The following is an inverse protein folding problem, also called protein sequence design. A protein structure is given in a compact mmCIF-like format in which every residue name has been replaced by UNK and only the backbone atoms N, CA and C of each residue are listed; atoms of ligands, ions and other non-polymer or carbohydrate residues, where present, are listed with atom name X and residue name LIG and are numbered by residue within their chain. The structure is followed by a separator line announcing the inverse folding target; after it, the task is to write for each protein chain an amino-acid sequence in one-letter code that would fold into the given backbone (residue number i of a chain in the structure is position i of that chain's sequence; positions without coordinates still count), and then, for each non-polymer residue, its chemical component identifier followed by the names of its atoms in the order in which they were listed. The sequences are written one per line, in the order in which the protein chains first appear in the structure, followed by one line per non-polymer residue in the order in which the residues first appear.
data_IF_147687963999
#
_entry.id   IF_147687963999
#
_cell.length_a   1.000
_cell.length_b   1.000
_cell.length_c   1.000
_cell.angle_alpha   90.00
_cell.angle_beta   90.00
_cell.angle_gamma   90.00
#
_symmetry.space_group_name_H-M   'P 1'
#
loop_
_entity.id
_entity.type
_entity.pdbx_description
1 polymer ?
#
# COMPACT_ATOMS: atom_id res chain seq x y z
N UNK A 1 19.61 44.31 17.22
CA UNK A 1 21.69 43.47 16.98
C UNK A 1 20.35 42.20 17.28
N UNK A 2 19.77 41.89 15.95
CA UNK A 2 19.77 40.11 16.18
C UNK A 2 20.67 39.31 15.89
N UNK A 3 21.24 37.76 16.96
CA UNK A 3 22.52 37.46 16.78
C UNK A 3 22.22 36.60 15.51
N UNK A 4 23.20 36.70 14.41
CA UNK A 4 24.27 36.33 13.31
C UNK A 4 24.42 34.74 13.82
N UNK A 5 23.46 33.99 13.31
CA UNK A 5 23.77 32.14 14.03
C UNK A 5 25.13 32.02 13.21
N UNK A 6 25.85 31.36 13.84
CA UNK A 6 27.03 31.08 13.04
C UNK A 6 26.95 29.77 12.10
N UNK A 7 27.23 29.28 11.12
CA UNK A 7 27.17 28.71 10.44
C UNK A 7 27.82 27.11 10.23
N UNK A 8 28.62 26.97 11.50
CA UNK A 8 29.64 26.34 11.97
C UNK A 8 29.71 25.32 12.33
N UNK A 9 28.22 25.17 13.13
CA UNK A 9 28.34 23.95 14.54
C UNK A 9 26.10 23.03 14.23
N UNK A 10 26.20 23.43 13.24
CA UNK A 10 24.86 22.40 12.71
C UNK A 10 24.91 20.61 12.51
N UNK A 11 24.81 20.29 13.97
CA UNK A 11 25.27 18.74 13.76
C UNK A 11 24.89 17.60 12.50
N UNK A 12 25.19 16.79 12.14
CA UNK A 12 24.88 16.09 11.37
C UNK A 12 23.47 15.51 11.17
N UNK A 13 22.83 15.47 12.12
CA UNK A 13 21.52 15.11 12.82
C UNK A 13 20.50 16.50 11.88
N UNK A 14 20.88 17.76 12.40
CA UNK A 14 20.45 18.97 11.93
C UNK A 14 20.03 18.79 10.67
N UNK A 15 21.31 18.67 10.10
CA UNK A 15 21.43 18.63 8.34
C UNK A 15 20.76 17.63 7.50
N UNK A 16 20.60 16.54 8.32
CA UNK A 16 19.81 15.47 7.55
C UNK A 16 18.18 15.73 7.78
N UNK A 17 18.00 16.03 8.65
CA UNK A 17 16.89 16.71 9.63
C UNK A 17 16.10 17.78 8.65
N UNK A 18 16.65 19.01 8.53
CA UNK A 18 16.36 19.90 7.36
C UNK A 18 16.83 19.16 5.65
N UNK A 19 17.10 18.73 5.55
CA UNK A 19 17.30 18.30 4.36
C UNK A 19 15.71 17.25 3.81
N UNK A 20 15.59 16.49 4.78
CA UNK A 20 14.30 15.78 4.87
C UNK A 20 13.09 16.70 5.35
N UNK A 21 13.02 17.42 5.29
CA UNK A 21 12.28 18.69 5.44
C UNK A 21 11.76 19.39 4.08
N UNK A 22 12.91 19.86 3.76
CA UNK A 22 13.08 20.83 2.73
C UNK A 22 12.89 19.95 1.17
N UNK A 23 12.83 18.45 1.63
CA UNK A 23 12.45 17.83 0.46
C UNK A 23 11.39 17.59 -0.26
N UNK A 24 10.53 18.11 1.16
CA UNK A 24 9.02 17.11 1.09
C UNK A 24 8.07 17.72 0.24
N UNK A 25 6.94 17.42 -0.51
CA UNK A 25 6.55 17.42 -1.48
C UNK A 25 5.45 18.39 -0.54
N UNK A 26 5.27 19.86 -0.78
CA UNK A 26 4.17 20.99 0.00
C UNK A 26 2.53 20.82 -0.25
N UNK A 27 2.51 19.55 -1.67
CA UNK A 27 1.41 19.77 -1.96
C UNK A 27 0.52 18.48 -1.18
N UNK A 28 1.82 17.58 -0.86
CA UNK A 28 0.92 15.95 0.39
C UNK A 28 1.06 16.34 1.69
N UNK A 29 2.48 17.19 2.03
CA UNK A 29 1.85 17.32 3.57
C UNK A 29 1.42 17.81 4.51
N UNK A 30 0.26 18.20 4.19
CA UNK A 30 -0.30 18.73 5.29
C UNK A 30 -1.93 17.28 4.96
N UNK A 31 -1.52 16.55 4.62
CA UNK A 31 -2.59 15.67 4.62
C UNK A 31 -2.27 14.56 5.53
N UNK A 32 -3.72 13.79 5.98
CA UNK A 32 -3.56 13.17 7.49
C UNK A 32 -2.88 12.18 7.02
N UNK A 33 -2.30 11.73 8.07
CA UNK A 33 -0.85 10.48 7.99
C UNK A 33 0.49 11.17 7.28
N UNK A 34 0.53 11.69 6.78
CA UNK A 34 1.61 12.41 5.81
C UNK A 34 2.35 13.71 6.47
N UNK A 35 1.71 13.92 7.87
CA UNK A 35 2.74 15.34 8.33
C UNK A 35 3.99 14.70 8.99
N UNK A 36 3.96 13.22 9.32
CA UNK A 36 5.24 13.27 9.77
C UNK A 36 5.57 11.47 9.87
N UNK A 37 6.35 10.58 10.06
CA UNK A 37 6.68 9.64 9.78
C UNK A 37 6.04 8.53 11.27
N UNK A 38 5.92 9.07 12.20
CA UNK A 38 5.92 8.79 13.53
C UNK A 38 4.45 7.31 13.55
N UNK A 39 3.53 8.19 13.17
CA UNK A 39 2.45 7.28 12.88
C UNK A 39 2.57 6.20 11.92
N UNK A 40 2.99 6.19 11.08
CA UNK A 40 3.59 5.27 10.15
C UNK A 40 4.49 3.89 10.44
N UNK A 41 5.24 4.65 11.48
CA UNK A 41 6.31 3.76 12.09
C UNK A 41 5.29 2.95 13.31
N UNK A 42 4.72 3.47 13.98
CA UNK A 42 3.47 3.04 14.81
C UNK A 42 2.51 1.88 14.67
N UNK A 43 2.25 2.30 13.62
CA UNK A 43 1.16 0.99 12.89
C UNK A 43 1.94 0.17 12.30
N UNK A 44 3.63 0.27 11.80
CA UNK A 44 4.32 -0.49 11.45
C UNK A 44 4.68 -1.89 12.59
N UNK A 45 5.06 -0.97 13.61
CA UNK A 45 5.59 -1.85 14.99
C UNK A 45 4.27 -2.70 15.31
N UNK A 46 3.34 -2.39 15.51
CA UNK A 46 2.59 -2.83 16.63
C UNK A 46 1.78 -4.06 15.14
N UNK A 47 1.81 -4.04 14.40
CA UNK A 47 1.72 -4.96 12.55
C UNK A 47 2.57 -5.89 12.93
N UNK A 48 3.78 -5.95 13.13
CA UNK A 48 4.95 -6.66 13.38
C UNK A 48 5.11 -7.69 14.99
N UNK A 49 4.24 -7.24 15.93
CA UNK A 49 4.13 -7.59 17.01
C UNK A 49 2.49 -8.42 17.14
N UNK A 50 1.96 -7.99 16.32
CA UNK A 50 0.69 -8.34 16.04
C UNK A 50 0.77 -9.75 15.54
N UNK A 51 1.46 -10.04 13.75
CA UNK A 51 2.02 -11.02 13.35
C UNK A 51 2.77 -12.25 13.78
N UNK A 52 3.87 -11.98 14.67
CA UNK A 52 4.50 -12.44 15.46
C UNK A 52 4.21 -13.15 16.74
N UNK A 53 3.81 -11.92 17.49
CA UNK A 53 3.58 -12.63 19.11
C UNK A 53 2.16 -12.52 19.15
N UNK A 54 1.07 -11.20 19.02
CA UNK A 54 0.08 -10.96 19.93
C UNK A 54 -0.84 -12.19 18.92
N UNK A 55 -1.08 -12.04 18.02
CA UNK A 55 -1.96 -12.47 17.28
C UNK A 55 -2.09 -14.34 17.43
N UNK A 56 -0.57 -14.70 17.12
CA UNK A 56 -0.70 -16.42 17.45
C UNK A 56 -1.02 -16.84 19.01
N UNK A 57 -0.73 -15.86 19.81
CA UNK A 57 -0.41 -16.55 21.03
C UNK A 57 -1.99 -16.50 20.95
N UNK A 58 -2.46 -14.98 21.19
CA UNK A 58 -4.23 -15.25 21.38
C UNK A 58 -4.98 -16.11 20.55
N UNK A 59 -4.51 -16.36 19.34
CA UNK A 59 -5.33 -18.03 18.85
C UNK A 59 -4.65 -19.26 19.60
N UNK A 60 -4.11 -19.44 20.18
CA UNK A 60 -3.34 -20.60 20.28
C UNK A 60 -4.34 -21.63 21.09
N UNK A 61 -5.44 -21.42 22.23
CA UNK A 61 -6.35 -22.25 22.68
C UNK A 61 -7.87 -21.37 21.96
N UNK A 62 -7.95 -20.62 20.81
CA UNK A 62 -9.35 -20.41 20.26
C UNK A 62 -9.52 -21.25 18.92
N UNK A 63 -10.45 -21.84 18.96
CA UNK A 63 -11.09 -22.05 17.16
C UNK A 63 -10.92 -21.18 16.18
N UNK A 64 -10.55 -21.15 14.74
CA UNK A 64 -10.57 -20.44 14.05
C UNK A 64 -11.68 -19.99 13.84
N UNK A 65 -11.88 -18.07 13.62
CA UNK A 65 -13.10 -17.29 13.29
C UNK A 65 -13.52 -17.65 12.03
N UNK A 66 -14.76 -17.96 11.94
CA UNK A 66 -15.55 -18.23 10.69
C UNK A 66 -16.15 -16.81 10.46
N UNK A 67 -14.99 -16.14 9.21
CA UNK A 67 -14.94 -14.84 8.74
C UNK A 67 -16.01 -14.41 7.48
N UNK A 68 -16.40 -15.79 6.98
CA UNK A 68 -16.82 -15.80 5.31
C UNK A 68 -17.19 -14.74 5.04
N UNK A 69 -18.80 -13.71 5.51
CA UNK A 69 -18.96 -12.53 5.26
C UNK A 69 -18.21 -11.29 5.06
N UNK A 70 -17.75 -11.02 6.07
CA UNK A 70 -16.37 -10.23 6.42
C UNK A 70 -15.58 -10.14 5.21
N UNK A 71 -14.62 -11.54 4.74
CA UNK A 71 -13.53 -11.88 3.65
C UNK A 71 -14.44 -11.13 2.27
N UNK A 72 -15.97 -11.73 1.96
CA UNK A 72 -16.56 -11.82 1.11
C UNK A 72 -16.61 -10.00 0.71
N UNK A 73 -16.91 -9.17 2.05
CA UNK A 73 -17.12 -7.78 1.40
C UNK A 73 -15.66 -6.64 1.45
N UNK A 74 -15.06 -7.26 2.68
CA UNK A 74 -13.37 -6.86 2.68
C UNK A 74 -12.52 -7.02 0.77
N UNK A 75 -12.82 -8.30 0.33
CA UNK A 75 -11.99 -8.85 -1.05
C UNK A 75 -12.80 -7.69 -1.92
N UNK A 76 -13.89 -7.74 -2.59
CA UNK A 76 -14.95 -6.89 -3.41
C UNK A 76 -14.48 -5.52 -3.00
N UNK A 77 -14.39 -5.15 -1.81
CA UNK A 77 -14.11 -3.35 -1.40
C UNK A 77 -12.62 -3.39 -2.19
N UNK A 78 -11.75 -4.06 -2.25
CA UNK A 78 -9.84 -3.98 -2.24
C UNK A 78 -10.33 -4.49 -3.88
N UNK A 79 -11.02 -5.20 -4.40
CA UNK A 79 -10.72 -5.36 -6.25
C UNK A 79 -11.69 -3.72 -6.43
N UNK A 80 -12.70 -2.99 -5.58
CA UNK A 80 -13.03 -1.90 -5.84
C UNK A 80 -12.24 -0.70 -5.98
N UNK A 81 -11.05 -0.91 -5.13
CA UNK A 81 -10.09 0.28 -4.51
C UNK A 81 -8.94 0.27 -5.69
N UNK A 82 -8.63 -1.35 -5.64
CA UNK A 82 -7.73 -1.58 -6.72
C UNK A 82 -8.29 -1.48 -8.12
N UNK A 83 -9.53 -1.47 -8.79
CA UNK A 83 -9.73 -1.06 -10.18
C UNK A 83 -9.99 0.69 -10.16
N UNK A 84 -10.20 1.52 -9.16
CA UNK A 84 -10.58 2.72 -9.06
C UNK A 84 -9.04 3.57 -8.91
N UNK A 85 -7.61 2.89 -8.50
CA UNK A 85 -6.12 3.08 -8.42
C UNK A 85 -5.86 3.29 -9.73
N UNK A 86 -6.50 1.81 -10.64
CA UNK A 86 -5.96 1.40 -11.74
C UNK A 86 -6.21 2.86 -12.88
N UNK A 87 -7.82 3.12 -12.55
CA UNK A 87 -8.50 3.98 -13.17
C UNK A 87 -7.84 5.08 -13.30
N UNK A 88 -7.51 6.07 -11.93
CA UNK A 88 -6.82 7.30 -12.11
C UNK A 88 -5.39 7.28 -12.09
N UNK A 89 -4.66 5.95 -12.61
CA UNK A 89 -3.52 6.26 -12.84
C UNK A 89 -3.30 6.31 -14.00
N UNK A 90 -4.43 5.52 -14.79
CA UNK A 90 -4.64 5.24 -16.26
C UNK A 90 -4.87 6.46 -17.14
N UNK A 91 -5.40 7.68 -15.85
CA UNK A 91 -6.08 8.85 -16.51
C UNK A 91 -4.83 9.93 -16.04
N UNK A 92 -4.31 9.80 -15.23
CA UNK A 92 -2.80 11.00 -15.12
C UNK A 92 -1.73 10.36 -15.51
N UNK A 93 -1.74 9.34 -16.25
CA UNK A 93 -0.25 9.32 -17.09
C UNK A 93 -0.14 7.70 -18.01
N UNK A 94 -0.41 6.76 -17.38
CA UNK A 94 -0.23 5.64 -17.27
C UNK A 94 -0.90 4.67 -18.44
N UNK A 95 -2.25 6.03 -19.26
CA UNK A 95 -3.23 5.55 -20.07
C UNK A 95 -3.04 5.88 -21.38
N UNK A 96 -3.77 5.51 -22.56
CA UNK A 96 -3.60 5.92 -23.89
C UNK A 96 -4.02 7.78 -23.78
N UNK A 97 -4.18 8.28 -23.15
CA UNK A 97 -4.73 9.86 -23.25
C UNK A 97 -3.59 10.55 -22.59
N UNK A 98 -3.01 11.64 -23.16
CA UNK A 98 -1.66 12.18 -22.74
C UNK A 98 -0.29 11.10 -21.82
N UNK A 99 -0.06 10.15 -22.49
CA UNK A 99 0.61 9.19 -21.85
C UNK A 99 2.22 9.75 -21.42
N UNK A 100 2.23 9.60 -20.02
CA UNK A 100 4.30 9.33 -19.34
C UNK A 100 4.71 8.56 -20.30
N UNK A 101 6.09 8.91 -20.38
CA UNK A 101 7.42 8.44 -20.87
C UNK A 101 7.46 6.91 -20.05
N UNK A 102 6.78 5.87 -21.26
CA UNK A 102 7.35 4.50 -20.16
C UNK A 102 8.85 4.25 -20.09
N UNK A 103 9.52 5.08 -20.43
CA UNK A 103 11.26 4.79 -20.23
C UNK A 103 11.71 5.78 -18.60
N UNK A 104 11.36 6.95 -18.62
CA UNK A 104 11.87 7.92 -17.71
C UNK A 104 10.65 9.11 -17.65
N UNK A 105 9.91 9.08 -16.64
CA UNK A 105 8.95 10.39 -16.26
C UNK A 105 9.57 11.37 -15.06
N UNK A 106 9.62 11.97 -15.46
CA UNK A 106 10.10 12.99 -14.33
C UNK A 106 8.76 13.46 -13.07
N UNK A 107 8.98 13.58 -11.64
CA UNK A 107 7.64 13.93 -10.75
C UNK A 107 7.37 15.70 -11.46
N UNK A 108 6.33 15.83 -11.71
CA UNK A 108 5.93 17.45 -11.82
C UNK A 108 5.17 17.71 -10.35
N UNK A 109 6.24 18.39 -10.11
CA UNK A 109 5.90 19.62 -8.65
C UNK A 109 5.42 21.03 -9.18
N UNK A 110 4.17 20.80 -9.82
CA UNK A 110 3.30 21.90 -10.21
C UNK A 110 2.17 21.65 -9.42
N UNK A 111 1.12 22.74 -9.65
CA UNK A 111 -0.47 22.72 -8.67
C UNK A 111 -1.32 22.63 -9.91
N UNK A 112 -1.28 21.77 -11.22
CA UNK A 112 -1.92 21.48 -12.20
C UNK A 112 -3.11 20.85 -11.63
N UNK A 113 -4.31 20.43 -12.67
CA UNK A 113 -5.19 19.83 -11.92
C UNK A 113 -4.62 18.46 -12.12
N UNK A 114 -4.47 17.71 -13.40
CA UNK A 114 -3.73 16.97 -13.63
C UNK A 114 -2.41 16.33 -12.27
N UNK A 115 -1.30 16.95 -12.05
CA UNK A 115 -0.87 16.90 -10.67
C UNK A 115 -1.02 16.49 -9.74
N UNK A 116 -2.22 17.40 -9.57
CA UNK A 116 -2.53 17.32 -7.81
C UNK A 116 -3.59 15.98 -8.16
N UNK A 117 -3.94 15.81 -9.50
CA UNK A 117 -4.73 14.63 -9.44
C UNK A 117 -3.96 13.28 -8.88
N UNK A 118 -2.97 13.21 -9.40
CA UNK A 118 -1.46 12.45 -9.18
C UNK A 118 -1.35 12.04 -8.00
N UNK A 119 -1.09 13.64 -7.09
CA UNK A 119 -0.70 13.05 -5.80
C UNK A 119 -2.05 12.41 -4.90
N UNK A 120 -3.07 13.27 -5.28
CA UNK A 120 -4.63 12.04 -4.81
C UNK A 120 -4.51 11.09 -4.76
N UNK A 121 -3.85 10.66 -5.81
CA UNK A 121 -4.14 8.30 -5.85
C UNK A 121 -3.01 8.01 -5.19
N UNK A 122 -1.84 8.53 -5.47
CA UNK A 122 -0.65 7.93 -5.17
C UNK A 122 -1.07 8.27 -2.97
N UNK A 123 -1.57 9.07 -2.71
CA UNK A 123 -1.84 9.20 -1.21
C UNK A 123 -3.35 7.90 -1.21
N UNK A 124 -4.44 7.76 -1.88
CA UNK A 124 -5.33 7.08 -1.93
C UNK A 124 -4.32 5.64 -1.93
N UNK A 125 -3.53 5.20 -2.72
CA UNK A 125 -2.86 4.06 -2.89
C UNK A 125 -2.21 3.86 -1.63
N UNK A 126 -1.57 4.66 -1.02
CA UNK A 126 -0.73 4.40 0.39
C UNK A 126 -1.79 4.12 1.48
N UNK A 127 -2.91 4.87 1.47
CA UNK A 127 -4.23 4.49 2.09
C UNK A 127 -4.39 2.99 2.21
N UNK A 128 -4.68 2.87 0.52
CA UNK A 128 -4.97 1.24 0.57
C UNK A 128 -4.01 0.17 1.01
N UNK A 129 -2.75 0.28 0.98
CA UNK A 129 -1.53 -0.23 1.26
C UNK A 129 -1.41 -0.30 3.04
N UNK A 130 -2.10 0.24 3.46
CA UNK A 130 -2.13 0.41 5.36
C UNK A 130 -3.61 -0.42 5.31
N UNK A 131 -4.81 -0.51 4.83
CA UNK A 131 -5.96 -1.35 4.94
C UNK A 131 -5.49 -3.09 4.90
N UNK A 132 -4.27 -2.90 3.25
CA UNK A 132 -4.42 -4.60 3.15
C UNK A 132 -3.17 -5.41 4.49
N UNK A 133 -2.38 -4.55 5.29
CA UNK A 133 -2.28 -5.30 6.52
C UNK A 133 -3.10 -5.96 7.03
N UNK A 134 -4.63 -5.76 7.20
CA UNK A 134 -5.29 -6.68 7.15
C UNK A 134 -5.52 -8.35 7.02
N UNK A 135 -4.93 -8.08 5.52
CA UNK A 135 -5.03 -9.73 5.14
C UNK A 135 -3.70 -10.49 6.19
N UNK A 136 -3.02 -9.89 6.79
CA UNK A 136 -2.26 -11.12 7.91
C UNK A 136 -3.02 -10.90 9.43
N UNK A 137 -3.98 -10.26 9.24
CA UNK A 137 -4.90 -10.48 10.28
C UNK A 137 -6.17 -11.52 10.06
N UNK A 138 -6.55 -10.90 8.98
CA UNK A 138 -7.35 -11.97 8.68
C UNK A 138 -6.77 -13.50 8.51
N UNK A 139 -5.80 -13.77 7.90
CA UNK A 139 -4.67 -15.16 7.89
C UNK A 139 -4.72 -15.68 9.24
N UNK A 140 -3.92 -14.35 10.60
CA UNK A 140 -3.96 -15.13 11.67
C UNK A 140 -5.55 -15.51 12.49
N UNK A 141 -6.66 -14.67 12.15
CA UNK A 141 -8.01 -14.66 13.13
C UNK A 141 -8.26 -16.31 12.59
N UNK A 142 -7.79 -16.79 11.14
CA UNK A 142 -8.40 -18.05 10.72
C UNK A 142 -7.14 -19.32 11.03
N UNK A 143 -6.03 -19.41 11.92
CA UNK A 143 -5.36 -20.50 12.01
C UNK A 143 -4.47 -20.56 10.46
N UNK A 144 -4.63 -19.72 9.68
CA UNK A 144 -3.85 -20.09 8.10
C UNK A 144 -2.56 -19.42 8.07
N UNK A 145 -1.59 -19.71 9.58
CA UNK A 145 0.01 -19.61 9.33
C UNK A 145 0.51 -19.79 8.16
N UNK A 146 0.05 -20.81 7.66
CA UNK A 146 1.08 -21.43 6.22
C UNK A 146 1.34 -20.51 5.31
N UNK A 147 0.05 -19.28 5.23
CA UNK A 147 0.24 -17.79 4.51
C UNK A 147 0.37 -16.83 4.99
N UNK A 148 1.21 -17.11 5.87
CA UNK A 148 1.99 -15.88 6.52
C UNK A 148 3.26 -15.94 6.06
N UNK A 149 3.58 -15.84 5.27
CA UNK A 149 5.30 -16.41 5.06
C UNK A 149 6.14 -15.05 5.44
N UNK A 150 7.71 -15.21 5.07
CA UNK A 150 8.80 -14.58 5.52
C UNK A 150 8.18 -12.97 4.15
N UNK A 151 7.94 -13.59 3.03
CA UNK A 151 7.64 -12.86 1.66
C UNK A 151 6.50 -12.09 1.69
N UNK A 152 5.39 -12.22 2.43
CA UNK A 152 4.10 -11.71 2.96
C UNK A 152 4.30 -10.77 3.43
N UNK A 153 5.15 -11.60 5.06
CA UNK A 153 5.27 -9.82 5.88
C UNK A 153 5.57 -9.19 5.75
N UNK A 154 7.15 -9.39 4.92
CA UNK A 154 8.24 -8.16 4.36
C UNK A 154 7.76 -7.49 3.46
N UNK A 155 6.83 -8.05 2.12
CA UNK A 155 6.11 -7.27 1.19
C UNK A 155 4.88 -5.87 2.05
N UNK A 156 4.35 -7.09 3.10
CA UNK A 156 2.96 -6.09 3.69
C UNK A 156 3.44 -4.83 4.95
N UNK A 157 4.90 -5.15 5.31
CA UNK A 157 5.54 -4.39 5.95
C UNK A 157 6.66 -2.88 5.02
N UNK A 158 6.71 -3.61 3.83
CA UNK A 158 8.25 -2.60 3.05
C UNK A 158 6.98 -1.90 1.73
N UNK A 159 5.87 -2.07 1.97
CA UNK A 159 4.74 -1.22 0.47
C UNK A 159 4.27 0.01 1.47
N UNK A 160 3.48 -0.07 2.29
CA UNK A 160 3.18 1.21 2.86
C UNK A 160 4.12 2.04 3.41
N UNK A 161 5.41 1.29 3.70
CA UNK A 161 6.81 2.27 4.09
C UNK A 161 7.02 3.49 2.39
N UNK A 162 7.31 2.42 1.76
CA UNK A 162 7.57 2.92 0.18
C UNK A 162 6.74 3.75 0.10
N UNK A 163 5.24 3.23 -0.09
CA UNK A 163 4.05 4.29 -0.63
C UNK A 163 4.27 5.31 0.54
N UNK A 164 4.68 5.49 2.00
CA UNK A 164 4.58 7.20 2.70
C UNK A 164 5.80 7.57 1.77
N UNK A 165 6.88 6.98 1.72
CA UNK A 165 7.89 8.04 0.81
C UNK A 165 7.84 8.50 -0.54
N UNK A 166 7.46 7.58 -1.23
CA UNK A 166 6.77 7.92 -2.58
C UNK A 166 5.81 9.04 -1.88
N UNK A 167 4.45 8.91 -1.87
CA UNK A 167 3.51 10.31 -1.28
C UNK A 167 4.17 11.56 -0.76
N UNK A 168 5.64 11.15 0.19
CA UNK A 168 5.97 12.49 1.00
C UNK A 168 6.53 13.40 -0.09
N UNK A 169 7.34 12.27 -0.45
CA UNK A 169 8.36 13.17 -1.21
C UNK A 169 8.63 13.32 -3.03
N UNK A 170 7.95 11.82 -3.57
CA UNK A 170 7.76 11.47 -4.95
C UNK A 170 6.53 11.77 -6.02
N UNK A 171 5.48 12.19 -5.34
CA UNK A 171 4.16 11.93 -5.56
C UNK A 171 4.06 12.32 -6.91
N UNK A 172 4.29 11.42 -7.76
CA UNK A 172 4.27 11.45 -9.42
C UNK A 172 5.67 10.78 -9.89
N UNK A 173 5.75 11.35 -11.62
CA UNK A 173 6.81 10.19 -12.34
C UNK A 173 6.35 8.85 -12.21
N UNK A 174 7.63 8.22 -12.70
CA UNK A 174 8.02 6.74 -13.17
C UNK A 174 7.46 5.90 -12.03
N UNK A 175 8.03 6.66 -10.77
CA UNK A 175 7.92 5.54 -9.17
C UNK A 175 6.21 4.84 -9.14
N UNK A 176 5.05 5.99 -10.09
CA UNK A 176 3.92 5.52 -9.87
C UNK A 176 3.61 4.67 -10.82
N UNK A 177 4.64 3.69 -11.71
CA UNK A 177 4.29 2.67 -12.79
C UNK A 177 3.90 1.61 -12.06
N UNK A 178 5.04 1.13 -10.72
CA UNK A 178 5.10 0.12 -9.72
C UNK A 178 3.72 -0.15 -8.90
N UNK A 179 3.09 1.14 -8.57
CA UNK A 179 1.79 1.06 -7.81
C UNK A 179 0.79 0.72 -8.90
N UNK A 180 1.08 1.56 -10.46
CA UNK A 180 -0.07 1.06 -11.21
C UNK A 180 0.04 -1.08 -11.90
N UNK A 181 1.14 -1.06 -12.01
CA UNK A 181 1.72 -2.26 -11.78
C UNK A 181 0.63 -3.39 -10.63
N UNK A 182 1.15 -3.31 -9.54
CA UNK A 182 0.60 -3.41 -8.35
C UNK A 182 -0.45 -3.84 -8.00
N UNK A 183 -1.61 -2.65 -8.48
CA UNK A 183 -3.21 -2.21 -7.84
C UNK A 183 -3.71 -2.99 -9.67
N UNK A 184 -3.16 -3.47 -10.43
CA UNK A 184 -3.42 -4.56 -11.36
C UNK A 184 -3.40 -6.29 -11.26
N UNK A 185 -2.57 -6.49 -10.44
CA UNK A 185 -2.37 -7.82 -10.16
C UNK A 185 -2.91 -7.68 -9.05
N UNK A 186 -3.41 -6.82 -7.70
CA UNK A 186 -4.40 -7.02 -6.70
C UNK A 186 -5.88 -7.16 -6.95
N UNK A 187 -6.06 -6.82 -8.49
CA UNK A 187 -7.38 -6.65 -8.77
C UNK A 187 -7.84 -8.31 -8.82
N UNK A 188 -6.86 -8.84 -9.97
CA UNK A 188 -6.28 -10.32 -9.88
C UNK A 188 -6.86 -10.86 -8.33
N UNK A 189 -5.82 -10.84 -8.25
CA UNK A 189 -5.62 -11.29 -6.60
C UNK A 189 -7.35 -11.24 -5.78
N UNK A 190 -7.21 -10.48 -5.48
CA UNK A 190 -8.59 -10.48 -4.15
C UNK A 190 -10.11 -10.75 -5.30
N UNK A 191 -9.87 -10.45 -7.10
CA UNK A 191 -11.05 -11.11 -7.74
C UNK A 191 -10.73 -12.70 -7.35
N UNK A 192 -10.19 -13.30 -7.17
CA UNK A 192 -9.38 -14.59 -7.05
C UNK A 192 -9.84 -15.18 -5.35
N UNK A 193 -9.71 -14.22 -4.64
CA UNK A 193 -9.72 -14.35 -3.01
C UNK A 193 -11.80 -14.16 -3.15
N UNK A 194 -12.36 -13.09 -3.68
CA UNK A 194 -13.42 -13.33 -3.44
C UNK A 194 -14.38 -14.40 -4.00
N UNK A 195 -14.43 -14.86 -5.27
CA UNK A 195 -14.45 -16.18 -5.87
C UNK A 195 -14.25 -17.26 -5.23
N UNK A 196 -12.95 -17.65 -4.21
CA UNK A 196 -12.87 -18.86 -3.44
C UNK A 196 -13.86 -18.45 -1.95
N UNK A 197 -14.26 -17.05 -2.03
CA UNK A 197 -14.69 -17.48 -0.77
C UNK A 197 -16.44 -17.88 -0.88
N UNK A 198 -16.84 -17.42 -2.15
CA UNK A 198 -18.04 -17.92 -2.70
C UNK A 198 -18.55 -19.38 -2.58
N UNK A 199 -17.15 -19.75 -2.49
CA UNK A 199 -17.24 -21.43 -1.82
C UNK A 199 -17.27 -22.81 -3.00
N UNK A 200 -17.34 -23.78 -2.83
CA UNK A 200 -17.27 -24.90 -3.95
C UNK A 200 -18.11 -25.22 -5.45
N UNK A 201 -19.12 -24.57 -5.04
CA UNK A 201 -19.80 -24.97 -6.40
C UNK A 201 -19.76 -23.75 -7.50
N UNK A 202 -19.24 -22.64 -7.22
CA UNK A 202 -18.09 -22.15 -8.68
C UNK A 202 -16.63 -22.27 -8.61
N UNK A 203 -16.01 -23.27 -8.04
CA UNK A 203 -14.80 -23.66 -8.45
C UNK A 203 -15.15 -25.00 -9.14
N UNK A 204 -16.07 -25.48 -8.98
CA UNK A 204 -16.61 -26.81 -9.81
C UNK A 204 -17.03 -26.66 -11.52
N UNK A 205 -17.90 -25.02 -11.58
CA UNK A 205 -18.08 -24.51 -12.71
C UNK A 205 -16.98 -24.28 -13.82
N UNK A 206 -16.04 -23.09 -13.17
CA UNK A 206 -14.73 -23.02 -14.02
C UNK A 206 -13.79 -24.28 -13.80
N UNK A 207 -14.13 -25.13 -14.52
CA UNK A 207 -13.27 -26.52 -15.04
C UNK A 207 -11.61 -26.49 -15.19
N UNK A 208 -11.07 -26.61 -14.36
CA UNK A 208 -9.18 -26.53 -14.20
C UNK A 208 -8.91 -26.58 -13.26
N UNK A 209 -8.49 -28.02 -12.53
CA UNK A 209 -7.68 -27.91 -11.47
C UNK A 209 -5.93 -27.52 -11.35
N UNK A 210 -5.66 -27.21 -12.76
CA UNK A 210 -4.48 -26.73 -13.26
C UNK A 210 -4.00 -25.15 -13.39
N UNK A 211 -5.27 -24.31 -14.02
CA UNK A 211 -4.34 -22.99 -14.03
C UNK A 211 -4.31 -22.04 -12.94
N UNK A 212 -5.39 -22.41 -11.83
CA UNK A 212 -5.69 -21.69 -10.70
C UNK A 212 -4.26 -21.59 -9.94
N UNK A 213 -3.89 -22.44 -9.78
CA UNK A 213 -2.63 -22.95 -8.75
C UNK A 213 -1.49 -21.95 -9.40
N UNK A 214 -1.53 -21.27 -9.81
CA UNK A 214 -0.28 -20.84 -10.55
C UNK A 214 0.04 -19.05 -10.23
N UNK A 215 -1.08 -18.85 -9.37
CA UNK A 215 -0.62 -17.75 -8.56
C UNK A 215 -0.80 -18.12 -6.86
N UNK A 216 0.17 -18.95 -6.33
CA UNK A 216 0.82 -18.80 -4.91
C UNK A 216 2.08 -17.85 -4.98
N UNK A 217 1.66 -16.65 -4.67
CA UNK A 217 2.67 -15.46 -4.21
C UNK A 217 2.08 -15.79 -2.89
#
# INVERSE_FOLDING_TARGET
MEPIANPIEESYYTRFYNFLVDMQDPRTSVWPLMGSPTPLICILIVYLLFCNYIGPYLMKDREPFELKKTLIVYNFLQVLCSAYIVYELSQCGWGFKDPYNWLCEPVPYDRSPKSMRMCRICYFYYLNKLVELLDTVFFIMRKKFTHVTFLHVYHHFSMPAASFVGVKYLAGGHGTFFGFMNANVHIVMYSYYLLAAFGPKIRSSYGGKSTLQSFKF
#
